data_IF_888487303318
#
_entry.id   IF_888487303318
#
_cell.length_a   1.000
_cell.length_b   1.000
_cell.length_c   1.000
_cell.angle_alpha   90.00
_cell.angle_beta   90.00
_cell.angle_gamma   90.00
#
_symmetry.space_group_name_H-M   'P 1'
#
loop_
_entity.id
_entity.type
_entity.pdbx_description
1 polymer ?
#
# COMPACT_ATOMS: atom_id res chain seq x y z
N UNK A 1 17.13 3.11 14.84
CA UNK A 1 17.02 3.09 13.46
C UNK A 1 17.51 1.86 12.29
N UNK A 2 16.35 0.78 11.77
CA UNK A 2 16.50 -0.06 10.96
C UNK A 2 16.69 0.60 9.52
N UNK A 3 17.82 0.31 8.60
CA UNK A 3 17.98 0.81 7.18
C UNK A 3 16.80 -0.65 6.28
N UNK A 4 15.94 0.02 5.69
CA UNK A 4 15.09 -0.94 4.92
C UNK A 4 15.45 -1.21 3.66
N UNK A 5 16.03 -2.57 2.87
CA UNK A 5 16.46 -2.82 2.00
C UNK A 5 15.85 -3.84 1.82
N UNK A 6 14.71 -3.98 0.64
CA UNK A 6 14.27 -5.15 0.08
C UNK A 6 12.67 -4.76 -0.69
N UNK A 7 11.77 -5.03 -0.58
CA UNK A 7 10.57 -5.34 -1.10
C UNK A 7 9.55 -5.84 0.01
N UNK A 8 8.91 -4.94 0.24
CA UNK A 8 7.79 -6.10 1.94
C UNK A 8 6.30 -5.82 0.96
N UNK A 9 5.60 -6.55 1.50
CA UNK A 9 4.33 -6.08 0.92
C UNK A 9 3.37 -6.32 1.97
N UNK A 10 2.91 -4.71 2.63
CA UNK A 10 2.28 -4.43 3.05
C UNK A 10 0.66 -4.52 3.57
N UNK A 11 0.31 -5.02 2.15
CA UNK A 11 -1.00 -5.04 1.99
C UNK A 11 -1.63 -5.73 0.81
N UNK A 12 -2.52 -6.70 0.88
CA UNK A 12 -3.32 -7.38 0.11
C UNK A 12 -4.35 -7.21 -0.39
N UNK A 13 -5.51 -6.35 -1.25
CA UNK A 13 -6.57 -6.08 -1.27
C UNK A 13 -7.64 -7.02 -2.69
N UNK A 14 -8.23 -7.36 -2.03
CA UNK A 14 -9.20 -8.11 -2.89
C UNK A 14 -10.33 -7.36 -3.42
N UNK A 15 -10.52 -6.95 -4.50
CA UNK A 15 -11.79 -6.44 -5.32
C UNK A 15 -12.98 -6.81 -5.48
N UNK A 16 -14.09 -6.75 -5.34
CA UNK A 16 -15.34 -7.58 -6.09
C UNK A 16 -15.43 -7.11 -7.24
N UNK A 17 -16.48 -7.95 -7.69
CA UNK A 17 -16.80 -8.05 -9.16
C UNK A 17 -17.06 -6.08 -9.54
N UNK A 18 -17.74 -5.75 -8.54
CA UNK A 18 -18.16 -4.63 -9.42
C UNK A 18 -17.14 -3.40 -9.38
N UNK A 19 -16.46 -3.74 -9.08
CA UNK A 19 -14.99 -2.58 -8.52
C UNK A 19 -14.81 -2.26 -7.69
N UNK A 20 -14.12 -0.99 -6.90
CA UNK A 20 -13.95 -0.76 -5.96
C UNK A 20 -12.72 0.82 -6.12
N UNK A 21 -13.10 1.60 -4.83
CA UNK A 21 -12.20 3.03 -5.21
C UNK A 21 -11.36 2.93 -3.97
N UNK A 22 -10.33 2.82 -4.11
CA UNK A 22 -9.29 2.44 -2.75
C UNK A 22 -8.32 3.68 -2.34
N UNK A 23 -7.76 4.52 -1.45
CA UNK A 23 -7.39 5.62 -1.23
C UNK A 23 -6.83 5.44 -0.43
N UNK A 24 -4.99 6.24 -0.34
CA UNK A 24 -3.76 6.25 0.37
C UNK A 24 -3.42 7.70 -0.03
N UNK A 25 -4.05 8.22 1.33
CA UNK A 25 -3.04 9.07 2.16
C UNK A 25 -1.48 9.27 2.54
N UNK A 26 -0.84 9.33 2.26
CA UNK A 26 0.68 8.72 2.71
C UNK A 26 1.78 10.70 3.47
N UNK A 27 2.50 10.50 4.24
CA UNK A 27 3.19 11.58 4.63
C UNK A 27 4.19 10.25 5.01
N UNK A 28 5.34 10.52 4.26
CA UNK A 28 6.81 9.45 3.67
C UNK A 28 8.13 10.76 3.64
N UNK A 29 8.80 10.76 4.90
CA UNK A 29 10.07 11.47 4.93
C UNK A 29 11.19 10.31 4.62
N UNK A 30 12.31 10.48 3.39
CA UNK A 30 13.00 9.65 3.39
C UNK A 30 14.37 10.54 3.58
N UNK A 31 15.06 10.19 4.82
CA UNK A 31 16.10 10.73 5.37
C UNK A 31 17.32 10.12 4.78
N UNK A 32 17.70 8.87 3.95
CA UNK A 32 18.62 8.07 3.18
C UNK A 32 18.04 7.18 2.23
N UNK A 33 18.77 7.09 1.18
CA UNK A 33 18.40 6.00 -0.04
C UNK A 33 17.32 6.31 -0.51
N UNK A 34 17.20 5.48 -1.07
CA UNK A 34 15.78 5.54 -2.23
C UNK A 34 14.62 5.04 -1.83
N UNK A 35 13.22 5.39 -1.27
CA UNK A 35 12.44 4.37 -0.98
C UNK A 35 11.11 4.86 -1.81
N UNK A 36 10.02 3.84 -2.01
CA UNK A 36 9.10 4.14 -3.28
C UNK A 36 7.82 3.00 -2.35
N UNK A 37 6.60 3.50 -2.78
CA UNK A 37 5.08 3.04 -2.56
C UNK A 37 5.32 2.54 -3.83
N UNK A 38 4.39 1.41 -4.08
CA UNK A 38 3.70 0.82 -5.44
C UNK A 38 2.57 0.20 -4.86
N UNK A 39 1.18 0.38 -5.85
CA UNK A 39 0.14 -0.66 -5.58
C UNK A 39 0.81 -1.28 -7.49
N UNK A 40 0.32 -2.69 -6.86
CA UNK A 40 0.98 -4.00 -7.77
C UNK A 40 -0.66 -4.48 -8.11
N UNK A 41 -1.01 -4.93 -9.52
CA UNK A 41 -2.04 -6.00 -10.20
C UNK A 41 -1.19 -6.66 -11.15
N UNK A 42 -0.93 -8.01 -10.50
CA UNK A 42 -0.06 -9.09 -11.19
C UNK A 42 1.34 -8.18 -11.54
N UNK A 43 1.09 -8.41 -13.23
CA UNK A 43 2.67 -7.27 -13.55
C UNK A 43 2.51 -5.90 -13.71
N UNK A 44 1.31 -5.15 -13.56
CA UNK A 44 0.82 -4.07 -13.74
C UNK A 44 1.43 -3.33 -12.27
N UNK A 45 2.18 -1.98 -12.48
CA UNK A 45 2.79 -1.41 -11.37
C UNK A 45 2.66 0.40 -10.83
N UNK A 46 1.42 0.37 -10.16
CA UNK A 46 0.94 1.91 -10.54
C UNK A 46 1.92 2.54 -8.84
N UNK A 47 2.96 3.44 -9.47
CA UNK A 47 3.97 4.15 -8.40
C UNK A 47 2.70 4.78 -7.35
N UNK A 48 2.56 4.99 -6.53
CA UNK A 48 1.59 5.72 -5.05
C UNK A 48 2.46 6.74 -4.78
N UNK A 49 4.25 6.52 -4.32
CA UNK A 49 4.95 7.88 -4.33
C UNK A 49 6.42 7.36 -4.24
N UNK A 50 7.15 8.43 -4.81
CA UNK A 50 8.65 8.27 -4.87
C UNK A 50 8.93 9.32 -4.07
N UNK A 51 10.11 8.58 -3.28
CA UNK A 51 11.10 10.10 -2.60
C UNK A 51 10.40 10.15 -1.12
N UNK A 52 10.51 11.09 -0.48
CA UNK A 52 9.93 12.57 0.73
C UNK A 52 9.05 13.27 -0.35
N UNK A 53 7.55 12.76 0.20
CA UNK A 53 6.40 13.20 -0.36
C UNK A 53 5.10 13.07 0.58
N UNK A 54 4.37 14.04 0.39
CA UNK A 54 3.20 14.06 0.86
C UNK A 54 1.65 14.35 0.11
N UNK A 55 0.71 13.42 0.40
CA UNK A 55 -0.59 13.77 -0.33
C UNK A 55 -1.27 12.78 -0.01
N UNK A 56 -2.30 12.51 -1.24
CA UNK A 56 -3.19 11.25 -1.18
C UNK A 56 -3.42 11.50 -2.51
N UNK A 57 -3.99 9.66 -3.03
CA UNK A 57 -3.63 8.82 -4.00
C UNK A 57 -4.89 8.40 -4.12
N UNK A 58 -5.70 8.49 -5.32
CA UNK A 58 -6.91 7.60 -5.17
C UNK A 58 -7.13 7.03 -6.62
N UNK A 59 -7.18 5.43 -6.06
CA UNK A 59 -7.24 4.64 -7.07
C UNK A 59 -8.80 4.17 -7.40
N UNK A 60 -9.59 4.05 -8.71
CA UNK A 60 -10.57 3.29 -9.32
C UNK A 60 -9.88 1.83 -9.86
N UNK A 61 -9.93 0.73 -8.74
CA UNK A 61 -9.89 -1.12 -9.17
C UNK A 61 -10.48 -1.05 -9.72
N UNK A 62 -10.09 -1.71 -10.57
CA UNK A 62 -10.98 -3.27 -11.16
C UNK A 62 -11.19 -4.44 -10.57
N UNK A 63 -12.01 -5.03 -10.47
CA UNK A 63 -12.12 -6.38 -10.06
C UNK A 63 -10.86 -7.26 -10.34
N UNK A 64 -10.20 -7.71 -8.83
CA UNK A 64 -8.90 -8.44 -8.88
C UNK A 64 -8.46 -8.40 -7.78
N UNK A 65 -6.91 -8.99 -7.59
CA UNK A 65 -5.79 -8.97 -6.03
C UNK A 65 -4.98 -8.21 -6.69
N UNK A 66 -5.02 -7.02 -5.60
CA UNK A 66 -3.90 -5.93 -5.39
C UNK A 66 -2.99 -5.99 -4.22
N UNK A 67 -1.83 -5.66 -4.74
CA UNK A 67 -0.79 -5.59 -3.53
C UNK A 67 -0.23 -4.18 -3.34
N UNK A 68 -0.45 -3.84 -2.11
CA UNK A 68 0.71 -2.78 -1.57
C UNK A 68 1.94 -3.04 -1.11
N UNK A 69 2.73 -2.09 -1.94
CA UNK A 69 4.30 -2.91 -1.96
C UNK A 69 5.06 -1.59 -1.43
N UNK A 70 5.72 -1.69 -0.35
CA UNK A 70 6.89 -0.83 -0.26
C UNK A 70 8.27 -1.62 -0.84
N UNK A 71 9.16 -0.34 -1.25
CA UNK A 71 10.51 -0.80 -2.16
C UNK A 71 11.52 0.42 -1.81
N UNK A 72 12.58 -0.43 -1.10
CA UNK A 72 13.66 0.56 -0.75
C UNK A 72 14.83 0.10 -0.97
N UNK A 73 15.64 1.08 -1.11
CA UNK A 73 17.37 0.36 -1.23
C UNK A 73 18.40 1.47 -0.30
N UNK A 74 18.98 0.73 1.01
CA UNK A 74 19.36 1.42 1.97
C UNK A 74 18.51 2.66 2.60
N UNK A 75 17.19 2.55 2.41
CA UNK A 75 16.28 3.60 2.65
C UNK A 75 16.13 3.73 4.60
N UNK A 76 15.93 5.11 4.79
CA UNK A 76 15.67 5.16 6.36
C UNK A 76 14.77 6.20 5.95
N UNK A 77 13.71 5.73 6.35
CA UNK A 77 12.24 6.47 5.55
C UNK A 77 10.90 6.69 6.90
N UNK A 78 10.59 7.46 7.57
CA UNK A 78 9.35 7.55 8.21
C UNK A 78 8.33 7.14 7.62
N UNK A 79 7.38 7.01 7.80
CA UNK A 79 5.66 6.61 7.21
C UNK A 79 4.58 6.90 8.18
N UNK A 80 3.65 7.03 7.38
CA UNK A 80 2.62 7.67 8.23
C UNK A 80 1.60 7.15 6.91
N UNK A 81 0.59 6.19 6.96
CA UNK A 81 -0.20 5.96 5.62
C UNK A 81 -1.42 5.71 6.19
N UNK A 82 -2.50 6.61 6.04
CA UNK A 82 -4.07 6.18 6.40
C UNK A 82 -4.43 5.56 5.09
N UNK A 83 -4.92 4.12 4.95
CA UNK A 83 -6.01 3.18 3.96
C UNK A 83 -7.21 3.57 3.71
N UNK A 84 -8.02 3.88 3.01
CA UNK A 84 -9.45 4.30 2.68
C UNK A 84 -9.82 3.72 1.47
N UNK A 85 -10.92 2.56 1.78
CA UNK A 85 -11.38 1.58 1.10
C UNK A 85 -12.90 1.83 0.81
N UNK A 86 -13.77 2.01 -0.55
CA UNK A 86 -15.19 1.26 -0.35
C UNK A 86 -15.35 -0.25 0.59
N UNK A 87 -16.42 -0.23 0.99
CA UNK A 87 -17.37 -0.53 2.00
C UNK A 87 -17.34 -2.69 1.50
N UNK A 88 -16.98 -2.70 0.30
CA UNK A 88 -16.68 -4.15 -0.40
C UNK A 88 -15.65 -4.57 -0.59
N UNK A 89 -14.24 -3.92 -0.50
CA UNK A 89 -13.12 -3.72 -0.48
C UNK A 89 -12.72 -4.88 0.70
N UNK A 90 -11.94 -5.72 0.78
CA UNK A 90 -11.21 -6.71 1.19
C UNK A 90 -9.55 -6.66 1.85
N UNK A 91 -9.39 -6.41 2.94
CA UNK A 91 -7.58 -6.14 3.15
C UNK A 91 -7.38 -7.07 3.76
N UNK A 92 -6.15 -7.48 3.90
CA UNK A 92 -5.60 -8.93 4.44
C UNK A 92 -3.72 -8.02 4.63
N UNK A 93 -3.39 -7.44 6.19
CA UNK A 93 -2.04 -7.46 6.35
C UNK A 93 -1.29 -9.00 6.51
N UNK A 94 -0.26 -9.76 5.33
CA UNK A 94 0.48 -10.80 5.31
C UNK A 94 1.46 -10.94 6.65
N UNK A 95 1.25 -12.10 7.22
CA UNK A 95 2.08 -11.87 8.41
C UNK A 95 3.31 -12.89 7.70
N UNK A 96 4.04 -12.96 6.60
CA UNK A 96 4.84 -13.21 5.97
C UNK A 96 4.53 -14.65 5.10
N UNK A 97 5.55 -15.78 5.02
CA UNK A 97 5.68 -16.87 4.51
C UNK A 97 4.95 -17.93 5.72
N UNK A 98 5.32 -17.85 6.82
CA UNK A 98 4.32 -19.08 7.61
C UNK A 98 3.68 -18.43 8.32
N UNK A 99 3.31 -16.90 8.59
CA UNK A 99 2.34 -16.57 9.34
C UNK A 99 0.83 -16.47 8.68
N UNK A 100 -0.45 -16.40 9.75
CA UNK A 100 -1.78 -16.44 8.73
C UNK A 100 -1.72 -15.30 8.85
N UNK A 101 -2.48 -14.60 7.66
CA UNK A 101 -2.87 -13.35 6.86
C UNK A 101 -4.05 -12.75 8.25
N UNK A 102 -3.79 -11.19 8.23
CA UNK A 102 -4.34 -10.58 9.35
C UNK A 102 -5.36 -9.77 8.16
N UNK A 103 -7.07 -9.54 9.05
CA UNK A 103 -8.04 -8.93 8.25
C UNK A 103 -7.03 -7.12 8.36
N UNK A 104 -6.76 -6.61 7.61
CA UNK A 104 -6.53 -5.20 7.24
C UNK A 104 -7.48 -4.25 8.07
N UNK A 105 -7.75 -3.25 8.70
CA UNK A 105 -8.72 -2.58 8.82
C UNK A 105 -8.55 -0.95 7.91
N UNK A 106 -9.51 -1.07 7.20
CA UNK A 106 -9.78 -0.07 6.19
C UNK A 106 -10.39 0.79 6.52
N UNK A 107 -10.13 2.59 6.36
CA UNK A 107 -10.98 3.29 7.09
C UNK A 107 -12.22 3.55 5.86
N UNK A 108 -13.13 3.67 5.82
CA UNK A 108 -14.77 4.47 5.32
C UNK A 108 -13.83 5.08 4.52
N UNK A 109 -14.05 5.73 3.19
CA UNK A 109 -13.98 6.86 2.12
C UNK A 109 -15.10 7.80 2.82
N UNK A 110 -14.16 9.08 3.49
CA UNK A 110 -15.05 10.10 3.79
C UNK A 110 -15.26 10.55 2.22
N UNK A 111 -16.89 10.91 2.18
CA UNK A 111 -17.71 11.44 1.26
C UNK A 111 -17.94 13.13 1.56
#
# INVERSE_FOLDING_TARGET
MGEFSGLETWLRLSIPEKGGTFRIDYDVDVSAGDFKIVLVDGEDVDVVCEGTAVGSRIFTLDPGDYALKAVGVHANVDIELELQASEDIDAVEPDGPLGDDKPAKLQPLES
#
